data_IF_121700158451
#
_entry.id   IF_121700158451
#
_cell.length_a   1.000
_cell.length_b   1.000
_cell.length_c   1.000
_cell.angle_alpha   90.00
_cell.angle_beta   90.00
_cell.angle_gamma   90.00
#
_symmetry.space_group_name_H-M   'P 1'
#
loop_
_entity.id
_entity.type
_entity.pdbx_description
1 polymer ?
#
# COMPACT_ATOMS: atom_id res chain seq x y z
N UNK A 1 -15.51 -1.62 -12.64
CA UNK A 1 -14.42 -0.70 -14.12
C UNK A 1 -13.80 -1.71 -14.41
N UNK A 2 -13.72 -3.11 -15.46
CA UNK A 2 -12.96 -3.75 -16.03
C UNK A 2 -11.59 -2.77 -16.40
N UNK A 3 -10.90 -3.49 -15.48
CA UNK A 3 -9.25 -2.92 -15.99
C UNK A 3 -8.69 -3.61 -17.23
N UNK A 4 -9.26 -2.93 -18.63
CA UNK A 4 -8.36 -3.51 -19.46
C UNK A 4 -6.96 -3.36 -19.15
N UNK A 5 -6.21 -4.00 -19.04
CA UNK A 5 -5.17 -4.59 -19.07
C UNK A 5 -4.66 -4.80 -20.52
N UNK A 6 -4.57 -3.62 -21.19
CA UNK A 6 -4.26 -3.43 -22.33
C UNK A 6 -3.32 -4.38 -23.12
N UNK A 7 -3.41 -5.02 -23.54
CA UNK A 7 -2.38 -6.22 -24.13
C UNK A 7 -0.83 -5.46 -24.52
N UNK A 8 -0.09 -5.84 -23.82
CA UNK A 8 1.46 -5.38 -24.62
C UNK A 8 1.31 -5.90 -26.01
N UNK A 9 1.64 -5.09 -26.92
CA UNK A 9 1.12 -5.49 -28.24
C UNK A 9 3.10 -5.77 -28.66
N UNK A 10 4.24 -5.29 -27.75
CA UNK A 10 5.77 -5.65 -27.82
C UNK A 10 5.87 -7.41 -27.79
N UNK A 11 5.06 -7.69 -26.54
CA UNK A 11 4.92 -8.97 -25.99
C UNK A 11 4.00 -9.73 -26.87
N UNK A 12 3.42 -9.45 -27.87
CA UNK A 12 2.60 -10.55 -28.87
C UNK A 12 2.84 -10.67 -29.79
N UNK A 13 3.85 -9.88 -30.10
CA UNK A 13 4.84 -9.85 -31.19
C UNK A 13 6.08 -10.64 -30.90
N UNK A 14 6.39 -11.02 -29.42
CA UNK A 14 7.30 -11.52 -29.08
C UNK A 14 8.21 -10.57 -28.95
N UNK A 15 8.73 -9.44 -28.89
CA UNK A 15 9.66 -8.35 -28.36
C UNK A 15 9.61 -7.99 -27.36
N UNK A 16 10.58 -7.16 -27.24
CA UNK A 16 11.36 -6.85 -25.79
C UNK A 16 10.21 -5.57 -25.80
N UNK A 17 9.91 -5.12 -24.67
CA UNK A 17 8.77 -3.95 -24.42
C UNK A 17 9.29 -2.90 -23.63
N UNK A 18 8.65 -1.64 -23.65
CA UNK A 18 9.00 -0.49 -22.63
C UNK A 18 10.72 0.33 -23.59
N UNK A 19 10.99 0.56 -23.18
CA UNK A 19 12.40 1.77 -23.49
C UNK A 19 13.26 0.50 -24.94
N UNK A 20 12.99 -0.60 -24.63
CA UNK A 20 13.91 -1.81 -25.70
C UNK A 20 12.96 -1.78 -26.66
N UNK A 21 11.76 -1.61 -26.82
CA UNK A 21 10.71 -1.80 -27.46
C UNK A 21 10.48 -0.56 -28.43
N UNK A 22 10.78 0.41 -27.64
CA UNK A 22 10.60 1.84 -28.45
C UNK A 22 11.95 1.83 -29.68
N UNK A 23 13.00 1.30 -29.04
CA UNK A 23 14.29 1.33 -30.03
C UNK A 23 14.07 0.38 -30.93
N UNK A 24 13.15 -0.31 -31.34
CA UNK A 24 12.69 -1.09 -32.52
C UNK A 24 12.78 -0.42 -34.32
N UNK A 25 13.64 -1.20 -34.47
CA UNK A 25 13.01 -0.26 -35.86
C UNK A 25 11.82 -1.57 -36.24
N UNK A 26 11.34 -0.27 -37.56
CA UNK A 26 10.12 -1.25 -38.50
C UNK A 26 10.19 -2.75 -39.16
N UNK A 27 11.17 -2.32 -39.38
CA UNK A 27 11.78 -3.53 -40.05
C UNK A 27 11.94 -5.40 -39.42
N UNK A 28 12.60 -4.85 -38.01
CA UNK A 28 12.47 -5.44 -36.94
C UNK A 28 11.23 -6.15 -36.65
N UNK A 29 10.13 -5.18 -36.38
CA UNK A 29 8.80 -5.49 -36.21
C UNK A 29 8.18 -6.62 -36.71
N UNK A 30 8.67 -6.38 -38.53
CA UNK A 30 7.40 -6.79 -39.48
C UNK A 30 8.11 -8.15 -39.46
N UNK A 31 9.44 -8.21 -39.51
CA UNK A 31 10.09 -9.72 -38.92
C UNK A 31 9.52 -10.56 -37.97
N UNK A 32 9.80 -9.96 -36.94
CA UNK A 32 8.75 -10.79 -35.72
C UNK A 32 7.47 -11.24 -36.14
N UNK A 33 6.58 -9.81 -36.65
CA UNK A 33 5.32 -10.76 -37.14
C UNK A 33 5.10 -11.50 -38.00
N UNK A 34 5.92 -11.51 -39.45
CA UNK A 34 6.11 -12.75 -40.29
C UNK A 34 6.64 -14.16 -39.21
N UNK A 35 7.44 -13.96 -38.50
CA UNK A 35 7.79 -15.03 -37.74
C UNK A 35 6.70 -15.59 -37.17
N UNK A 36 6.11 -14.92 -35.82
CA UNK A 36 5.02 -15.18 -35.27
C UNK A 36 3.66 -15.96 -36.36
N UNK A 37 3.42 -14.70 -37.37
CA UNK A 37 2.31 -15.30 -38.28
C UNK A 37 2.68 -17.00 -38.91
N UNK A 38 4.11 -17.17 -39.08
CA UNK A 38 4.47 -18.63 -39.54
C UNK A 38 4.22 -19.08 -38.51
N UNK A 39 4.83 -18.78 -37.56
CA UNK A 39 4.33 -20.05 -36.18
C UNK A 39 2.89 -20.76 -35.82
N UNK A 40 2.25 -19.90 -36.10
CA UNK A 40 0.62 -19.50 -35.99
C UNK A 40 -0.27 -20.58 -37.12
N UNK A 41 0.64 -20.52 -38.25
CA UNK A 41 0.34 -21.25 -39.32
C UNK A 41 0.91 -22.62 -39.79
N UNK A 42 2.15 -23.03 -39.57
CA UNK A 42 2.81 -23.75 -39.17
C UNK A 42 2.66 -24.73 -38.15
N UNK A 43 1.52 -24.67 -37.35
CA UNK A 43 0.86 -25.09 -36.12
C UNK A 43 -0.10 -25.69 -36.34
N UNK A 44 -0.41 -26.76 -37.79
CA UNK A 44 -2.31 -27.38 -38.09
C UNK A 44 -2.23 -28.42 -37.00
N UNK A 45 -2.92 -27.92 -35.79
CA UNK A 45 -3.40 -28.29 -34.82
C UNK A 45 -5.14 -28.14 -35.48
N UNK A 46 -5.45 -29.08 -36.37
CA UNK A 46 -6.99 -28.59 -37.06
C UNK A 46 -7.87 -28.25 -36.17
N UNK A 47 -7.75 -28.58 -34.40
CA UNK A 47 -9.03 -28.42 -33.85
C UNK A 47 -8.74 -27.14 -32.86
N UNK A 48 -7.42 -26.81 -33.00
CA UNK A 48 -7.22 -25.46 -32.14
C UNK A 48 -8.47 -24.10 -32.36
N UNK A 49 -9.53 -24.16 -31.44
CA UNK A 49 -10.30 -23.10 -31.93
C UNK A 49 -10.01 -21.24 -31.26
N UNK A 50 -8.20 -21.21 -31.00
CA UNK A 50 -8.07 -19.96 -30.74
C UNK A 50 -6.58 -19.34 -31.62
N UNK A 51 -6.66 -20.83 -32.53
CA UNK A 51 -6.01 -20.13 -33.80
C UNK A 51 -6.36 -18.34 -34.34
N UNK A 52 -7.87 -18.32 -34.57
CA UNK A 52 -7.87 -17.31 -35.87
C UNK A 52 -7.89 -16.05 -34.48
N UNK A 53 -8.77 -16.07 -33.43
CA UNK A 53 -8.47 -15.08 -32.17
C UNK A 53 -7.20 -14.79 -31.55
N UNK A 54 -6.04 -15.55 -31.58
CA UNK A 54 -4.78 -15.26 -31.48
C UNK A 54 -3.77 -14.47 -33.40
N UNK A 55 -4.75 -14.85 -33.94
CA UNK A 55 -3.53 -14.15 -35.54
C UNK A 55 -4.71 -12.78 -35.26
N UNK A 56 -6.05 -12.89 -35.13
CA UNK A 56 -6.33 -10.77 -35.08
C UNK A 56 -5.91 -10.18 -33.81
N UNK A 57 -5.56 -10.87 -32.83
CA UNK A 57 -4.98 -10.08 -31.82
C UNK A 57 -3.05 -9.99 -32.42
N UNK A 58 -2.08 -10.58 -33.00
CA UNK A 58 -1.29 -10.62 -33.78
C UNK A 58 -1.21 -9.58 -34.93
N UNK A 59 -2.25 -9.71 -35.64
CA UNK A 59 -2.51 -8.55 -36.30
C UNK A 59 -2.92 -6.95 -35.83
N UNK A 60 -3.56 -6.89 -34.75
CA UNK A 60 -3.87 -5.83 -34.34
C UNK A 60 -2.85 -5.19 -33.51
N UNK A 61 -1.97 -5.89 -33.00
CA UNK A 61 -0.28 -5.79 -32.17
C UNK A 61 0.24 -4.89 -33.61
N UNK A 62 0.41 -5.94 -34.59
CA UNK A 62 1.22 -5.16 -35.98
C UNK A 62 0.81 -3.99 -35.95
N UNK A 63 -0.45 -4.04 -36.79
CA UNK A 63 -1.15 -2.48 -37.39
C UNK A 63 -0.41 -1.04 -36.77
N UNK A 64 -1.14 -1.39 -34.85
CA UNK A 64 -0.72 -0.25 -34.13
C UNK A 64 1.02 0.24 -33.99
N UNK A 65 1.98 -0.89 -34.26
CA UNK A 65 3.30 -1.19 -34.03
C UNK A 65 3.99 -0.76 -35.33
N UNK A 66 2.84 -1.50 -36.45
CA UNK A 66 3.82 -0.13 -37.90
C UNK A 66 3.79 0.87 -37.89
N UNK A 67 2.85 2.04 -37.45
CA UNK A 67 2.39 2.92 -37.70
C UNK A 67 2.94 3.68 -36.88
N UNK A 68 4.27 4.56 -36.93
CA UNK A 68 5.14 5.40 -35.86
C UNK A 68 4.13 6.71 -35.00
N UNK A 69 2.94 7.06 -35.45
CA UNK A 69 1.70 7.74 -34.78
C UNK A 69 1.43 7.19 -33.79
N UNK A 70 0.41 5.67 -34.30
CA UNK A 70 -0.12 5.08 -33.23
C UNK A 70 1.36 4.18 -32.63
N UNK A 71 2.42 3.81 -32.57
CA UNK A 71 3.21 3.27 -31.70
C UNK A 71 3.71 4.28 -31.00
N UNK A 72 3.77 5.62 -31.39
CA UNK A 72 4.30 6.53 -30.30
C UNK A 72 3.49 7.00 -29.14
N UNK A 73 2.09 6.86 -29.02
CA UNK A 73 0.59 6.96 -28.41
C UNK A 73 1.07 5.75 -27.49
N UNK A 74 0.71 4.34 -27.93
CA UNK A 74 1.13 3.40 -27.17
C UNK A 74 2.41 3.51 -26.58
N UNK A 75 3.33 3.65 -26.79
CA UNK A 75 4.70 3.73 -25.78
C UNK A 75 4.62 4.94 -24.60
N UNK A 76 3.61 5.96 -24.79
CA UNK A 76 3.17 7.18 -24.12
C UNK A 76 2.78 6.51 -22.72
N UNK A 77 1.71 5.46 -23.79
CA UNK A 77 0.58 5.01 -22.42
C UNK A 77 1.37 4.18 -22.01
N UNK A 78 2.31 3.31 -22.21
CA UNK A 78 3.18 2.50 -21.27
C UNK A 78 3.66 3.65 -20.28
N UNK A 79 4.61 4.16 -20.98
CA UNK A 79 5.71 4.74 -19.58
C UNK A 79 5.00 5.64 -18.80
N UNK A 80 3.33 6.00 -19.05
CA UNK A 80 2.63 6.57 -18.37
C UNK A 80 2.29 5.11 -17.24
N UNK A 81 1.98 4.57 -17.58
CA UNK A 81 1.80 3.21 -16.45
C UNK A 81 2.43 2.72 -15.73
N UNK A 82 3.20 2.47 -16.41
CA UNK A 82 4.68 2.13 -15.58
C UNK A 82 4.94 3.10 -14.51
N UNK A 83 4.90 4.82 -15.10
CA UNK A 83 5.74 5.58 -13.92
C UNK A 83 4.05 5.59 -12.60
N UNK A 84 3.02 5.29 -13.04
CA UNK A 84 1.90 5.30 -11.91
C UNK A 84 2.28 4.38 -11.27
N UNK A 85 2.48 2.83 -11.75
CA UNK A 85 2.74 2.08 -11.05
C UNK A 85 3.99 2.07 -9.91
N UNK A 86 4.74 2.67 -10.33
CA UNK A 86 6.09 3.27 -9.64
C UNK A 86 5.76 4.19 -8.80
N UNK A 87 5.14 5.07 -8.99
CA UNK A 87 5.00 6.28 -7.86
C UNK A 87 3.67 5.98 -6.96
N UNK A 88 2.77 4.78 -7.08
CA UNK A 88 2.12 4.17 -6.40
C UNK A 88 2.75 3.24 -5.19
N UNK A 89 4.01 2.65 -6.24
CA UNK A 89 4.24 1.68 -5.30
C UNK A 89 5.56 2.55 -3.93
N UNK A 90 6.04 3.50 -4.61
CA UNK A 90 6.67 4.11 -3.33
C UNK A 90 5.61 4.80 -2.55
N UNK A 91 4.67 5.24 -2.93
CA UNK A 91 3.41 5.83 -1.64
C UNK A 91 3.45 4.67 -0.61
N UNK A 92 3.03 3.64 -1.20
CA UNK A 92 3.28 2.68 -0.68
C UNK A 92 3.84 1.81 -0.10
N UNK A 93 5.48 2.09 -0.32
CA UNK A 93 6.84 1.57 0.30
C UNK A 93 6.54 1.78 1.78
N UNK A 94 7.24 0.84 2.47
CA UNK A 94 7.26 0.86 3.88
C UNK A 94 8.10 2.09 4.37
N UNK A 95 9.18 2.49 3.68
CA UNK A 95 9.58 3.81 4.04
C UNK A 95 8.74 5.06 3.82
N UNK A 96 7.95 5.31 3.44
CA UNK A 96 6.89 6.32 3.31
C UNK A 96 6.09 6.34 4.08
N UNK A 97 5.65 5.38 4.49
CA UNK A 97 4.39 4.86 5.44
C UNK A 97 5.20 4.62 6.75
N UNK A 98 5.98 4.44 7.09
CA UNK A 98 6.84 4.67 7.87
C UNK A 98 7.07 6.21 8.97
N UNK A 99 7.47 6.97 7.33
CA UNK A 99 7.89 8.52 7.42
C UNK A 99 6.31 9.26 7.83
N UNK A 100 5.68 8.52 7.72
CA UNK A 100 3.74 8.78 8.28
C UNK A 100 3.53 9.02 8.82
N UNK A 101 3.64 7.83 9.84
CA UNK A 101 3.42 7.05 11.05
C UNK A 101 4.61 8.20 11.97
N UNK A 102 5.78 8.47 11.82
CA UNK A 102 6.47 9.08 12.29
C UNK A 102 6.04 10.63 12.71
N UNK A 103 5.58 11.17 11.46
CA UNK A 103 5.49 12.88 10.93
C UNK A 103 4.25 13.04 12.04
N UNK A 104 3.53 11.92 11.82
CA UNK A 104 1.90 12.19 12.76
C UNK A 104 2.44 11.86 14.25
N UNK A 105 3.45 10.98 14.50
CA UNK A 105 3.73 11.20 15.83
C UNK A 105 4.08 12.21 16.56
N UNK A 106 5.24 12.76 15.63
CA UNK A 106 5.64 13.90 16.17
C UNK A 106 4.85 15.21 16.17
N UNK A 107 3.82 15.32 15.56
CA UNK A 107 2.90 16.21 15.33
C UNK A 107 2.17 16.21 17.00
N UNK A 108 1.41 15.05 16.70
CA UNK A 108 0.75 14.40 18.41
C UNK A 108 1.69 14.93 19.24
N UNK A 109 2.60 14.74 19.77
CA UNK A 109 3.23 14.97 20.47
C UNK A 109 4.05 17.29 20.71
N UNK A 110 3.95 17.19 19.24
CA UNK A 110 4.01 18.63 19.96
C UNK A 110 2.73 19.81 19.90
N UNK A 111 1.80 18.94 19.55
CA UNK A 111 0.24 19.55 19.56
C UNK A 111 0.09 19.62 21.42
N UNK A 112 0.34 18.37 21.83
CA UNK A 112 0.30 18.18 23.69
C UNK A 112 1.19 19.18 24.26
N UNK A 113 2.40 19.34 23.63
CA UNK A 113 3.40 20.32 24.30
C UNK A 113 3.15 21.63 24.43
N UNK A 114 2.44 21.93 23.10
CA UNK A 114 1.95 23.41 22.86
C UNK A 114 0.69 23.67 23.72
N UNK A 115 -0.64 22.49 24.23
CA UNK A 115 -1.59 22.19 24.85
C UNK A 115 -1.19 22.81 26.17
N UNK A 116 -0.03 22.41 26.55
CA UNK A 116 0.33 22.29 28.10
C UNK A 116 0.81 23.13 27.98
N UNK A 117 1.42 24.57 27.52
CA UNK A 117 1.78 25.92 27.48
C UNK A 117 0.83 26.40 27.52
N UNK A 118 -0.16 26.66 26.76
CA UNK A 118 -1.41 27.15 26.19
C UNK A 118 -2.23 27.18 28.08
N UNK A 119 -2.41 26.12 28.40
CA UNK A 119 -2.95 25.77 29.71
C UNK A 119 -2.24 26.12 31.03
N UNK A 120 -1.15 25.89 31.14
CA UNK A 120 0.10 26.93 32.30
C UNK A 120 -0.31 28.35 32.13
N UNK A 121 -0.02 28.94 31.27
CA UNK A 121 -0.48 30.61 30.94
C UNK A 121 -1.45 30.98 30.86
N UNK A 122 -2.76 30.07 30.62
CA UNK A 122 -4.49 30.28 31.32
C UNK A 122 -4.57 30.49 32.46
N UNK A 123 -3.66 29.27 33.56
CA UNK A 123 -3.41 29.76 34.47
C UNK A 123 -2.94 30.78 35.59
N UNK A 124 -1.49 31.25 34.69
CA UNK A 124 -0.80 32.26 35.06
C UNK A 124 -1.53 33.87 34.70
N UNK A 125 -2.41 34.06 34.51
CA UNK A 125 -3.49 35.33 33.86
C UNK A 125 -3.39 35.62 35.26
N UNK A 126 -3.24 37.01 35.74
CA UNK A 126 -3.69 37.36 37.07
C UNK A 126 -4.95 38.47 36.88
N UNK A 127 -5.74 37.90 38.23
CA UNK A 127 -7.59 38.09 37.52
C UNK A 127 -7.63 39.33 37.94
N UNK A 128 -7.21 40.66 36.84
CA UNK A 128 -7.47 41.90 37.34
C UNK A 128 -8.96 42.06 36.95
N UNK A 129 -9.88 42.39 37.64
CA UNK A 129 -11.29 42.83 37.78
C UNK A 129 -12.44 41.46 37.71
N UNK A 130 -13.30 41.61 38.55
CA UNK A 130 -14.91 41.40 38.03
C UNK A 130 -14.99 40.31 39.13
N UNK A 131 -15.85 40.58 40.52
CA UNK A 131 -16.78 39.48 41.41
C UNK A 131 -17.32 38.97 40.57
N UNK A 132 -17.97 37.68 41.22
CA UNK A 132 -19.30 36.78 41.73
C UNK A 132 -18.75 35.50 41.30
N UNK A 133 -19.31 34.74 42.50
CA UNK A 133 -19.61 33.50 43.07
C UNK A 133 -19.68 32.39 41.92
N UNK A 134 -19.51 31.52 42.11
CA UNK A 134 -19.65 29.97 42.26
C UNK A 134 -18.81 29.06 40.60
N UNK A 135 -18.30 28.48 41.08
CA UNK A 135 -17.71 26.91 40.38
C UNK A 135 -17.51 25.76 40.89
N UNK A 136 -18.05 24.81 41.16
CA UNK A 136 -17.84 23.89 42.08
C UNK A 136 -16.86 22.41 41.69
N UNK A 137 -16.04 22.67 42.62
CA UNK A 137 -14.57 21.66 43.39
C UNK A 137 -14.88 20.25 42.39
N UNK A 138 -14.56 20.17 41.24
CA UNK A 138 -14.39 19.01 40.41
C UNK A 138 -12.84 18.40 40.18
N UNK A 139 -12.87 17.30 41.29
CA UNK A 139 -11.49 16.76 41.98
C UNK A 139 -10.58 16.87 40.10
N UNK A 140 -9.39 17.25 40.11
CA UNK A 140 -8.76 16.78 39.01
C UNK A 140 -7.79 15.42 40.02
N UNK A 141 -8.52 14.55 39.57
CA UNK A 141 -7.62 13.22 40.01
C UNK A 141 -5.78 13.42 39.29
N UNK A 142 -5.36 12.85 39.80
CA UNK A 142 -4.30 13.15 39.39
C UNK A 142 -3.83 12.41 38.38
N UNK A 143 -3.66 12.85 36.98
CA UNK A 143 -3.61 11.71 35.84
C UNK A 143 -2.36 13.02 35.29
N UNK A 144 -0.74 12.65 35.84
CA UNK A 144 -0.07 13.23 34.67
C UNK A 144 1.10 13.19 34.96
N UNK A 145 2.03 12.56 36.13
CA UNK A 145 2.71 12.19 36.42
C UNK A 145 3.83 10.96 35.76
N UNK A 146 3.12 9.80 35.69
CA UNK A 146 3.07 8.79 34.88
C UNK A 146 3.43 8.53 33.61
N UNK A 147 2.33 9.17 32.62
CA UNK A 147 2.58 9.18 31.25
C UNK A 147 3.75 10.23 30.65
N UNK A 148 4.16 11.17 31.62
CA UNK A 148 5.46 11.68 30.89
C UNK A 148 7.12 10.85 30.75
N UNK A 149 6.89 9.97 31.72
CA UNK A 149 8.30 9.16 31.50
C UNK A 149 8.44 8.24 30.57
N UNK A 150 6.58 7.84 29.81
CA UNK A 150 6.46 6.88 29.02
C UNK A 150 6.75 7.40 27.89
N UNK A 151 6.84 8.47 27.56
CA UNK A 151 7.24 9.36 26.01
C UNK A 151 8.66 9.03 25.87
N UNK A 152 9.19 7.44 25.93
CA UNK A 152 10.60 7.51 25.42
C UNK A 152 10.45 7.63 24.20
N UNK A 153 11.58 8.69 23.72
CA UNK A 153 11.46 9.17 22.04
C UNK A 153 11.93 7.70 21.44
N UNK A 154 11.62 6.47 21.30
CA UNK A 154 11.92 5.64 20.54
C UNK A 154 11.27 6.34 18.97
N UNK A 155 11.63 6.54 18.30
CA UNK A 155 10.38 7.34 17.09
C UNK A 155 9.59 6.26 16.39
N UNK A 156 9.20 5.76 16.55
CA UNK A 156 8.35 4.04 16.27
C UNK A 156 9.31 2.72 16.52
N UNK A 157 8.67 1.84 17.12
CA UNK A 157 8.98 0.80 17.44
C UNK A 157 8.47 -0.18 16.65
N UNK A 158 9.46 -0.24 15.42
CA UNK A 158 9.43 -1.27 14.41
C UNK A 158 8.77 -2.54 15.00
N UNK A 159 8.96 -3.08 16.20
CA UNK A 159 8.67 -4.46 16.41
C UNK A 159 6.88 -4.10 16.96
N UNK A 160 6.07 -2.70 16.88
CA UNK A 160 4.99 -2.49 17.42
C UNK A 160 4.08 -3.03 15.93
N UNK A 161 4.64 -3.10 14.61
CA UNK A 161 4.29 -2.87 13.84
C UNK A 161 3.79 -3.81 12.65
N UNK A 162 2.66 -4.23 12.26
CA UNK A 162 2.24 -5.73 11.71
C UNK A 162 1.89 -5.08 10.02
N UNK A 163 2.49 -6.74 9.83
CA UNK A 163 1.75 -6.21 7.90
C UNK A 163 0.90 -7.07 8.14
N UNK A 164 -0.41 -6.99 7.37
CA UNK A 164 -1.67 -7.53 7.34
C UNK A 164 -1.59 -7.85 6.06
N UNK A 165 -2.31 -9.10 5.05
CA UNK A 165 -2.38 -9.43 4.05
C UNK A 165 -3.66 -10.43 3.86
N UNK A 166 -4.39 -10.05 2.73
CA UNK A 166 -5.40 -10.78 2.42
C UNK A 166 -5.61 -11.28 0.82
N UNK A 167 -6.66 -12.28 0.31
CA UNK A 167 -6.70 -12.46 -0.35
C UNK A 167 -7.56 -11.73 -1.32
N UNK A 168 -7.48 -12.00 -2.74
CA UNK A 168 -8.52 -10.88 -3.52
C UNK A 168 -9.64 -11.91 -3.92
N UNK A 169 -10.45 -12.27 -2.83
CA UNK A 169 -11.85 -13.16 -3.36
C UNK A 169 -13.17 -12.28 -3.36
N UNK A 170 -13.75 -12.32 -4.39
CA UNK A 170 -15.09 -11.47 -5.25
C UNK A 170 -15.83 -10.57 -4.02
N UNK A 171 -15.33 -9.62 -3.41
CA UNK A 171 -16.70 -8.61 -3.42
C UNK A 171 -16.57 -7.80 -2.06
N UNK A 172 -15.86 -7.42 -1.53
CA UNK A 172 -15.40 -7.00 -0.22
C UNK A 172 -13.76 -7.33 0.52
N UNK A 173 -12.99 -5.61 0.20
CA UNK A 173 -11.59 -6.03 0.78
C UNK A 173 -11.96 -5.81 2.41
N UNK A 174 -11.34 -5.50 2.97
CA UNK A 174 -11.25 -4.93 4.26
C UNK A 174 -11.26 -3.96 4.34
N UNK A 175 -11.99 -3.08 4.89
CA UNK A 175 -12.12 -1.22 5.75
C UNK A 175 -11.19 -1.36 6.75
N UNK A 176 -10.54 -0.29 6.93
CA UNK A 176 -9.70 0.77 7.95
C UNK A 176 -10.31 0.00 9.49
N UNK A 177 -11.57 0.41 9.84
CA UNK A 177 -13.05 0.06 10.68
C UNK A 177 -12.48 -1.86 11.15
N UNK A 178 -12.97 -2.24 9.91
CA UNK A 178 -13.18 -3.69 10.03
C UNK A 178 -11.74 -4.29 10.77
N UNK A 179 -10.58 -4.08 10.24
CA UNK A 179 -9.15 -4.11 10.75
C UNK A 179 -8.76 -3.31 11.96
N UNK A 180 -8.99 -2.53 12.27
CA UNK A 180 -8.91 -1.87 13.99
C UNK A 180 -9.93 -2.50 14.83
N UNK A 181 -11.54 -3.00 14.30
CA UNK A 181 -12.44 -3.36 15.57
C UNK A 181 -11.44 -5.19 15.31
N UNK A 182 -11.23 -6.09 14.24
CA UNK A 182 -10.63 -7.24 14.98
C UNK A 182 -9.21 -7.24 15.22
N UNK A 183 -8.03 -6.36 15.20
CA UNK A 183 -7.42 -5.95 15.53
C UNK A 183 -7.28 -5.56 17.39
N UNK A 184 -8.66 -4.47 18.08
CA UNK A 184 -8.57 -4.08 18.67
C UNK A 184 -8.63 -5.50 20.24
N UNK A 185 -9.20 -6.96 19.48
CA UNK A 185 -9.00 -7.73 20.80
C UNK A 185 -7.41 -8.22 21.56
N UNK A 186 -6.39 -7.79 20.22
CA UNK A 186 -5.16 -8.01 20.81
C UNK A 186 -4.11 -6.98 21.64
N UNK A 187 -4.99 -5.71 20.92
CA UNK A 187 -4.50 -4.48 21.56
C UNK A 187 -5.00 -3.16 20.90
N UNK A 188 -5.15 -1.87 21.40
CA UNK A 188 -4.98 -0.76 20.87
C UNK A 188 -4.42 -0.30 19.60
N UNK A 189 -5.10 0.00 18.67
CA UNK A 189 -4.45 0.15 17.21
C UNK A 189 -4.30 1.82 17.33
N UNK A 190 -3.03 2.09 17.06
CA UNK A 190 -2.90 3.40 17.51
C UNK A 190 -3.36 4.33 15.65
N UNK A 191 -2.48 3.57 14.52
CA UNK A 191 -2.71 4.18 13.44
C UNK A 191 -2.54 3.02 12.33
N UNK A 192 -3.26 3.40 11.15
CA UNK A 192 -3.05 1.98 9.79
C UNK A 192 -3.12 2.62 8.86
N UNK A 193 -2.53 2.28 8.27
CA UNK A 193 -2.84 2.27 6.38
C UNK A 193 -3.06 1.24 5.49
N UNK A 194 -4.13 1.14 4.91
CA UNK A 194 -4.31 0.34 3.70
C UNK A 194 -3.65 0.35 2.35
N UNK A 195 -3.35 -0.92 2.14
CA UNK A 195 -3.37 -1.10 0.88
C UNK A 195 -3.77 -1.89 -0.25
N UNK A 196 -3.60 -2.52 -1.39
CA UNK A 196 -4.65 -2.84 -2.52
C UNK A 196 -5.10 -4.10 -2.16
N UNK A 197 -4.33 -5.31 -0.77
CA UNK A 197 -4.42 -6.21 -0.18
C UNK A 197 -3.69 -6.83 0.71
N UNK A 198 -3.58 -5.16 1.33
CA UNK A 198 -2.96 -5.63 2.77
C UNK A 198 -2.83 -4.16 3.13
N UNK A 199 -2.59 -4.04 4.92
CA UNK A 199 -2.11 -3.58 6.02
C UNK A 199 -0.92 -3.12 6.72
N UNK A 200 -0.56 -1.94 6.60
CA UNK A 200 0.74 -2.15 7.84
C UNK A 200 -0.65 -1.22 9.21
N UNK A 201 -0.09 -1.68 10.17
CA UNK A 201 -0.59 -1.39 11.38
C UNK A 201 0.19 -1.42 12.34
N UNK A 202 -0.15 -0.14 13.05
CA UNK A 202 0.71 0.21 14.49
C UNK A 202 -0.06 -0.06 15.71
N UNK A 203 0.13 -0.99 16.49
CA UNK A 203 -0.14 -1.31 17.57
C UNK A 203 0.49 -0.62 19.12
N UNK A 204 -0.03 -0.38 19.50
CA UNK A 204 -0.01 0.37 21.07
C UNK A 204 0.98 -0.18 21.88
N UNK A 205 1.27 -1.50 21.92
CA UNK A 205 2.26 -2.14 22.73
C UNK A 205 2.61 -3.36 21.57
N UNK A 206 3.96 -3.71 21.96
CA UNK A 206 4.63 -4.51 21.13
C UNK A 206 4.58 -5.77 21.60
N UNK A 207 3.88 -6.01 22.85
CA UNK A 207 3.04 -7.56 23.40
C UNK A 207 1.82 -7.78 22.53
N UNK A 208 0.89 -6.92 22.56
CA UNK A 208 -0.29 -6.87 21.22
C UNK A 208 0.23 -6.98 19.45
N UNK A 209 1.05 -6.70 19.51
CA UNK A 209 1.33 -6.82 18.14
C UNK A 209 1.88 -8.15 17.71
N UNK A 210 2.80 -9.20 19.07
CA UNK A 210 3.55 -10.07 19.14
C UNK A 210 1.95 -10.94 19.38
N UNK A 211 1.12 -11.09 19.70
CA UNK A 211 -0.22 -11.33 20.37
C UNK A 211 -0.84 -11.77 19.06
N UNK A 212 -0.95 -10.68 18.06
CA UNK A 212 -2.14 -10.11 17.06
C UNK A 212 -1.30 -11.13 15.82
N UNK A 213 0.18 -11.61 16.11
CA UNK A 213 0.81 -12.46 14.97
C UNK A 213 0.89 -14.12 15.17
N UNK A 214 0.45 -14.85 14.11
CA UNK A 214 0.25 -16.53 14.23
C UNK A 214 -1.28 -16.38 14.63
N UNK A 215 -2.27 -15.09 14.89
CA UNK A 215 -3.49 -15.80 14.89
C UNK A 215 -4.31 -15.19 13.32
N UNK A 216 -4.91 -16.72 13.02
CA UNK A 216 -5.87 -16.59 11.84
C UNK A 216 -6.57 -15.71 12.17
N UNK A 217 -6.79 -14.02 11.75
CA UNK A 217 -8.01 -13.42 11.84
C UNK A 217 -8.80 -13.07 10.34
N UNK A 218 -10.22 -12.96 10.56
CA UNK A 218 -10.87 -12.57 9.43
C UNK A 218 -12.36 -13.36 9.30
N UNK A 219 -12.79 -12.94 8.20
CA UNK A 219 -13.92 -13.83 7.42
C UNK A 219 -13.47 -14.94 7.12
N UNK A 220 -14.33 -15.79 7.38
CA UNK A 220 -13.79 -17.51 7.20
C UNK A 220 -13.92 -17.43 5.72
N UNK A 221 -14.38 -16.33 4.86
CA UNK A 221 -14.09 -16.72 2.90
C UNK A 221 -13.07 -15.62 2.33
N UNK A 222 -12.46 -14.99 3.55
CA UNK A 222 -11.03 -14.36 3.09
C UNK A 222 -9.87 -14.48 4.34
N UNK A 223 -9.16 -15.15 5.16
CA UNK A 223 -8.47 -15.09 6.16
C UNK A 223 -7.33 -14.17 5.86
N UNK A 224 -6.87 -13.06 6.98
CA UNK A 224 -5.82 -12.29 7.27
C UNK A 224 -4.83 -13.62 7.33
N UNK A 225 -3.58 -12.70 6.90
CA UNK A 225 -2.61 -13.14 7.45
C UNK A 225 -1.83 -12.06 7.72
N UNK A 226 -1.14 -12.62 9.33
CA UNK A 226 -0.99 -10.57 10.21
C UNK A 226 0.57 -11.71 10.47
N UNK A 227 1.41 -10.98 9.97
CA UNK A 227 3.08 -11.15 10.24
C UNK A 227 3.49 -9.39 11.10
N UNK A 228 4.26 -10.06 12.06
CA UNK A 228 5.47 -8.58 12.42
C UNK A 228 6.46 -8.27 11.36
N UNK A 229 6.65 -6.67 11.12
CA UNK A 229 7.74 -6.36 9.79
C UNK A 229 9.08 -6.75 9.84
N UNK A 230 9.16 -7.11 11.55
CA UNK A 230 10.38 -7.65 12.08
C UNK A 230 10.42 -9.11 12.62
N UNK A 231 10.39 -9.66 11.93
CA UNK A 231 10.35 -11.08 12.36
C UNK A 231 12.00 -11.28 12.28
N UNK A 232 13.29 -11.41 13.25
CA UNK A 232 14.04 -11.64 13.29
C UNK A 232 14.03 -13.05 13.21
N UNK A 233 14.44 -13.64 12.34
CA UNK A 233 14.70 -15.54 12.08
C UNK A 233 15.84 -15.89 13.09
N UNK A 234 15.05 -16.02 14.04
CA UNK A 234 15.95 -17.19 15.34
C UNK A 234 15.95 -18.32 14.50
N UNK A 235 16.52 -18.70 13.31
CA UNK A 235 17.23 -20.10 13.59
C UNK A 235 18.08 -20.62 14.48
N UNK A 236 17.64 -21.33 14.91
CA UNK A 236 18.67 -22.68 15.71
C UNK A 236 19.71 -22.52 15.23
N UNK A 237 20.85 -22.03 15.45
CA UNK A 237 21.71 -22.73 15.51
C UNK A 237 22.09 -24.12 15.67
N UNK A 238 22.46 -25.08 14.53
CA UNK A 238 22.69 -26.23 14.80
C UNK A 238 23.98 -26.78 14.18
#
# INVERSE_FOLDING_TARGET
MEMNVEEDHYNVLGLPSGEEGAKLTQKEITEAYRVKALALHMGKRPNNPHVHANFQRLDTAYGILKNESSRKVFDQRLRDQTEKHRRHSELLSLDSVLSYFEARARAAVAYAKMMRKLGLEVARMPATHGTTDTVPKRETRGVGKKAINDLNLGLLDEEKILKVSWEKLGGGGYTAEMLRDLLSKFGEVEDLVIQKFSALVLMGTRDAAVAATGAVVGHHANPLVVALLHQKSDEPDH
#
